data_IF_104739450511
#
_entry.id   IF_104739450511
#
_cell.length_a   1.000
_cell.length_b   1.000
_cell.length_c   1.000
_cell.angle_alpha   90.00
_cell.angle_beta   90.00
_cell.angle_gamma   90.00
#
_symmetry.space_group_name_H-M   'P 1'
#
loop_
_entity.id
_entity.type
_entity.pdbx_description
1 polymer ?
#
# COMPACT_ATOMS: atom_id res chain seq x y z
N UNK A 1 17.40 -8.80 -8.23
CA UNK A 1 16.86 -8.94 -9.95
C UNK A 1 15.69 -8.17 -9.86
N UNK A 2 14.85 -8.62 -9.15
CA UNK A 2 12.73 -8.21 -9.26
C UNK A 2 12.49 -7.06 -8.67
N UNK A 3 13.43 -6.62 -7.28
CA UNK A 3 13.34 -5.37 -6.82
C UNK A 3 13.98 -4.08 -7.64
N UNK A 4 15.01 -4.76 -8.41
CA UNK A 4 15.84 -3.11 -8.91
C UNK A 4 15.04 -2.96 -10.05
N UNK A 5 13.79 -4.52 -10.66
CA UNK A 5 13.31 -4.01 -11.97
C UNK A 5 11.91 -2.95 -11.06
N UNK A 6 11.58 -3.44 -9.95
CA UNK A 6 10.45 -2.59 -9.71
C UNK A 6 10.68 -1.30 -9.05
N UNK A 7 12.38 -1.31 -8.53
CA UNK A 7 12.96 0.58 -7.98
C UNK A 7 13.35 1.38 -9.38
N UNK A 8 13.41 0.41 -10.82
CA UNK A 8 13.47 1.25 -12.18
C UNK A 8 11.93 1.66 -12.44
N UNK A 9 11.38 0.98 -12.89
CA UNK A 9 9.90 0.89 -13.00
C UNK A 9 9.33 2.17 -12.26
N UNK A 10 9.83 2.13 -10.93
CA UNK A 10 9.10 3.39 -10.09
C UNK A 10 10.13 4.51 -10.21
N UNK A 11 11.38 4.51 -10.59
CA UNK A 11 12.29 5.88 -10.85
C UNK A 11 12.27 6.36 -12.51
N UNK A 12 11.75 5.59 -13.41
CA UNK A 12 11.18 6.09 -14.30
C UNK A 12 9.90 6.56 -14.38
N UNK A 13 9.05 6.11 -13.65
CA UNK A 13 7.35 7.18 -13.51
C UNK A 13 7.85 8.47 -12.96
N UNK A 14 8.74 8.33 -11.35
CA UNK A 14 9.15 9.26 -10.92
C UNK A 14 10.13 10.83 -11.25
N UNK A 15 11.03 10.27 -12.00
CA UNK A 15 12.00 11.67 -13.14
C UNK A 15 11.04 12.48 -13.76
N UNK A 16 9.99 12.46 -14.02
CA UNK A 16 8.75 13.03 -14.75
C UNK A 16 8.24 13.84 -13.91
N UNK A 17 8.37 14.20 -12.85
CA UNK A 17 7.86 15.47 -11.70
C UNK A 17 8.85 16.10 -10.82
N UNK A 18 9.36 16.96 -11.76
CA UNK A 18 10.73 18.10 -11.45
C UNK A 18 10.57 18.18 -12.23
N UNK A 19 9.32 19.69 -12.43
CA UNK A 19 9.39 21.21 -13.56
C UNK A 19 8.17 21.79 -13.14
N UNK A 20 8.29 22.85 -12.10
CA UNK A 20 7.39 24.05 -11.92
C UNK A 20 6.12 24.25 -13.38
N UNK A 21 4.93 23.50 -13.02
CA UNK A 21 4.12 23.89 -14.09
C UNK A 21 2.63 23.72 -13.23
N UNK A 22 2.10 25.09 -12.93
CA UNK A 22 0.66 25.19 -12.06
C UNK A 22 -0.85 24.71 -12.71
N UNK A 23 -0.32 24.45 -14.02
CA UNK A 23 -1.78 23.90 -15.14
C UNK A 23 -1.61 22.26 -15.61
N UNK A 24 -1.07 21.85 -15.13
CA UNK A 24 -1.10 20.47 -16.17
C UNK A 24 -1.50 19.10 -15.25
N UNK A 25 -1.96 19.53 -14.00
CA UNK A 25 -2.39 18.27 -13.05
C UNK A 25 -3.82 17.53 -13.14
N UNK A 26 -4.69 17.90 -13.53
CA UNK A 26 -5.82 17.06 -14.79
C UNK A 26 -6.13 16.55 -15.51
N UNK A 27 -5.03 16.63 -16.30
CA UNK A 27 -4.45 15.75 -17.19
C UNK A 27 -4.04 14.02 -16.92
N UNK A 28 -2.81 14.40 -15.58
CA UNK A 28 -2.02 13.46 -15.21
C UNK A 28 -3.17 12.30 -14.38
N UNK A 29 -4.35 12.78 -13.32
CA UNK A 29 -5.18 12.57 -12.84
C UNK A 29 -6.07 11.75 -13.76
N UNK A 30 -6.79 12.59 -14.63
CA UNK A 30 -7.28 11.36 -15.82
C UNK A 30 -6.93 10.57 -16.67
N UNK A 31 -5.08 10.16 -16.96
CA UNK A 31 -4.78 9.25 -17.51
C UNK A 31 -4.47 7.75 -16.07
N UNK A 32 -4.32 8.36 -15.03
CA UNK A 32 -4.06 7.38 -14.03
C UNK A 32 -5.65 6.86 -13.83
N UNK A 33 -6.79 7.63 -13.67
CA UNK A 33 -8.33 6.63 -13.58
C UNK A 33 -8.25 5.24 -14.93
N UNK A 34 -7.66 6.02 -16.08
CA UNK A 34 -8.05 5.12 -17.46
C UNK A 34 -7.06 3.67 -16.95
N UNK A 35 -6.08 4.05 -16.64
CA UNK A 35 -5.29 2.93 -16.06
C UNK A 35 -5.49 1.65 -14.72
N UNK A 36 -6.08 2.36 -13.89
CA UNK A 36 -6.86 2.39 -12.78
C UNK A 36 -8.28 1.14 -13.50
N UNK A 37 -8.42 1.53 -14.40
CA UNK A 37 -10.23 1.22 -14.84
C UNK A 37 -9.51 -0.80 -15.41
N UNK A 38 -7.91 -0.35 -16.32
CA UNK A 38 -7.28 -1.54 -16.81
C UNK A 38 -7.16 -2.37 -16.09
N UNK A 39 -6.61 -1.89 -15.07
CA UNK A 39 -6.49 -3.04 -13.55
C UNK A 39 -7.60 -3.53 -12.63
N UNK A 40 -8.68 -2.72 -12.90
CA UNK A 40 -9.71 -3.41 -11.86
C UNK A 40 -10.34 -4.49 -12.73
N UNK A 41 -10.43 -4.05 -14.27
CA UNK A 41 -10.82 -5.30 -15.66
C UNK A 41 -9.57 -6.40 -15.20
N UNK A 42 -8.47 -6.31 -15.10
CA UNK A 42 -7.65 -7.07 -14.59
C UNK A 42 -7.74 -7.83 -13.61
N UNK A 43 -7.77 -7.49 -12.11
CA UNK A 43 -8.40 -7.91 -11.05
C UNK A 43 -9.33 -8.48 -10.80
N UNK A 44 -10.45 -8.18 -11.89
CA UNK A 44 -11.61 -9.14 -11.90
C UNK A 44 -11.43 -10.76 -12.83
N UNK A 45 -11.00 -10.51 -13.68
CA UNK A 45 -10.32 -11.88 -14.31
C UNK A 45 -9.28 -12.70 -13.91
N UNK A 46 -9.12 -12.02 -12.89
CA UNK A 46 -7.50 -12.72 -12.56
C UNK A 46 -7.60 -12.56 -11.06
N UNK A 47 -8.45 -12.81 -10.07
CA UNK A 47 -8.44 -12.33 -8.40
C UNK A 47 -7.20 -12.70 -7.81
N UNK A 48 -6.14 -13.76 -8.15
CA UNK A 48 -5.45 -14.84 -7.83
C UNK A 48 -3.96 -14.08 -7.97
N UNK A 49 -3.77 -13.04 -9.10
CA UNK A 49 -2.63 -12.90 -9.79
C UNK A 49 -1.83 -11.99 -8.59
N UNK A 50 -0.89 -12.25 -7.91
CA UNK A 50 -0.21 -10.94 -6.96
C UNK A 50 0.18 -9.86 -7.29
N UNK A 51 1.04 -10.27 -9.24
CA UNK A 51 1.53 -9.02 -9.70
C UNK A 51 0.46 -7.90 -9.92
N UNK A 52 -0.41 -8.16 -10.32
CA UNK A 52 -1.63 -7.06 -10.88
C UNK A 52 -2.11 -6.31 -9.57
N UNK A 53 -2.64 -7.51 -8.59
CA UNK A 53 -2.80 -6.40 -7.52
C UNK A 53 -1.89 -5.87 -6.95
N UNK A 54 -0.17 -5.95 -7.27
CA UNK A 54 0.69 -5.10 -6.31
C UNK A 54 0.75 -4.37 -6.70
N UNK A 55 1.02 -3.92 -7.76
CA UNK A 55 0.89 -2.78 -8.59
C UNK A 55 0.09 -1.80 -8.99
N UNK A 56 -1.32 -2.50 -9.01
CA UNK A 56 -2.93 -1.45 -8.31
C UNK A 56 -2.40 -1.04 -7.18
N UNK A 57 -2.09 -1.72 -6.23
CA UNK A 57 -2.11 -1.17 -4.95
C UNK A 57 -1.25 -0.52 -4.78
N UNK A 58 -0.06 -0.57 -5.22
CA UNK A 58 1.06 0.23 -4.90
C UNK A 58 0.98 2.24 -5.59
N UNK A 59 0.60 1.72 -7.32
CA UNK A 59 -0.21 3.05 -7.46
C UNK A 59 -1.10 3.96 -6.96
N UNK A 60 -2.14 2.85 -5.96
CA UNK A 60 -3.13 3.49 -5.39
C UNK A 60 -2.26 4.19 -4.32
N UNK A 61 -1.53 3.88 -3.55
CA UNK A 61 -0.68 4.42 -2.27
C UNK A 61 0.03 5.83 -2.75
N UNK A 62 0.88 5.82 -3.83
CA UNK A 62 1.50 6.82 -4.32
C UNK A 62 0.61 7.83 -5.03
N UNK A 63 -0.30 7.58 -5.51
CA UNK A 63 -2.03 8.89 -5.74
C UNK A 63 -1.89 8.97 -4.38
N UNK A 64 -2.45 8.31 -3.68
CA UNK A 64 -3.22 8.61 -2.51
C UNK A 64 -2.06 9.91 -1.29
N UNK A 65 -0.55 9.33 -1.35
CA UNK A 65 -0.04 10.19 -0.63
C UNK A 65 0.42 11.22 -1.19
N UNK A 66 -0.32 11.85 -2.21
CA UNK A 66 -0.25 13.81 -2.87
C UNK A 66 -1.61 14.26 -2.03
N UNK A 67 -2.41 13.43 -1.40
CA UNK A 67 -3.21 13.87 -0.26
C UNK A 67 -3.43 14.34 1.08
N UNK A 68 -3.91 14.93 1.70
CA UNK A 68 -3.85 14.68 3.11
C UNK A 68 -4.05 13.97 4.10
N UNK A 69 -4.37 13.69 5.03
CA UNK A 69 -4.44 12.26 5.57
C UNK A 69 -5.96 11.52 5.65
N UNK A 70 -6.50 13.43 6.04
CA UNK A 70 -8.32 13.05 6.15
C UNK A 70 -8.93 12.93 4.69
N UNK A 71 -8.01 12.66 3.38
CA UNK A 71 -9.11 12.48 2.60
C UNK A 71 -9.71 11.14 1.84
N UNK A 72 -10.43 11.19 1.36
CA UNK A 72 -11.49 10.34 0.75
C UNK A 72 -10.30 8.80 0.07
N UNK A 73 -9.62 9.71 -0.74
CA UNK A 73 -8.48 8.56 -1.15
C UNK A 73 -7.68 7.72 -0.57
N UNK A 74 -7.76 8.10 0.75
CA UNK A 74 -6.94 6.85 1.92
C UNK A 74 -7.81 5.78 2.01
N UNK A 75 -9.06 6.36 2.27
CA UNK A 75 -10.48 5.67 2.14
C UNK A 75 -10.32 4.54 1.02
N UNK A 76 -10.42 5.36 0.09
CA UNK A 76 -10.53 4.40 -1.25
C UNK A 76 -9.31 3.19 -1.31
N UNK A 77 -8.12 3.78 -1.04
CA UNK A 77 -6.60 2.95 -0.97
C UNK A 77 -7.59 1.82 -0.27
N UNK A 78 -7.14 1.49 1.04
CA UNK A 78 -7.65 1.02 2.24
C UNK A 78 -8.63 -0.39 1.60
N UNK A 79 -9.97 0.42 1.14
CA UNK A 79 -10.96 -0.60 0.56
C UNK A 79 -10.44 -1.70 -0.52
N UNK A 80 -9.36 -0.82 -1.43
CA UNK A 80 -8.24 -1.28 -2.33
C UNK A 80 -7.71 -2.66 -1.84
N UNK A 81 -7.00 -2.29 -0.62
CA UNK A 81 -5.95 -3.45 0.37
C UNK A 81 -7.33 -4.58 0.88
N UNK A 82 -8.34 -4.15 1.63
CA UNK A 82 -9.16 -4.81 2.05
C UNK A 82 -9.45 -6.20 0.82
N UNK A 83 -10.07 -5.78 -0.13
CA UNK A 83 -10.24 -6.53 -1.11
C UNK A 83 -9.27 -7.53 -2.04
N UNK A 84 -7.79 -6.71 -1.59
CA UNK A 84 -7.16 -7.50 -2.21
C UNK A 84 -6.48 -8.75 -1.32
N UNK A 85 -6.94 -8.71 0.24
CA UNK A 85 -6.63 -9.76 1.65
C UNK A 85 -7.76 -10.42 1.73
N UNK A 86 -8.28 -10.48 0.86
CA UNK A 86 -9.74 -11.81 0.15
C UNK A 86 -8.97 -12.41 -0.22
N UNK A 87 -8.61 -12.39 -1.49
CA UNK A 87 -7.68 -13.07 -2.39
C UNK A 87 -6.30 -13.63 -1.95
N UNK A 88 -5.33 -13.12 -1.34
CA UNK A 88 -4.26 -13.04 -1.60
C UNK A 88 -3.39 -13.12 0.09
N UNK A 89 -4.12 -13.28 0.94
CA UNK A 89 -3.62 -13.29 2.43
C UNK A 89 -2.48 -13.58 2.67
N UNK A 90 -2.08 -15.11 2.08
CA UNK A 90 -0.85 -15.90 1.97
C UNK A 90 0.54 -15.03 1.86
N UNK A 91 0.36 -13.81 0.95
CA UNK A 91 1.43 -13.31 0.37
C UNK A 91 1.92 -12.36 0.85
N UNK A 92 3.06 -12.23 1.94
CA UNK A 92 3.69 -11.60 2.87
C UNK A 92 3.99 -9.84 2.06
N UNK A 93 4.71 -9.75 1.13
CA UNK A 93 4.34 -8.42 0.73
C UNK A 93 3.06 -7.49 0.56
N UNK A 94 2.44 -7.98 0.47
CA UNK A 94 0.80 -7.07 0.32
C UNK A 94 0.69 -6.59 2.06
N UNK A 95 1.12 -7.40 2.94
CA UNK A 95 0.85 -6.94 4.12
C UNK A 95 2.08 -5.97 4.93
N UNK A 96 3.06 -6.34 4.19
CA UNK A 96 4.51 -5.49 4.31
C UNK A 96 3.91 -3.99 3.72
N UNK A 97 3.32 -3.76 2.27
CA UNK A 97 2.90 -2.61 2.10
C UNK A 97 1.65 -2.20 2.79
N UNK A 98 1.02 -2.58 3.02
CA UNK A 98 -0.35 -1.97 3.64
C UNK A 98 0.22 -1.83 4.85
N UNK A 99 1.30 -2.63 6.55
CA UNK A 99 1.34 -1.94 7.52
C UNK A 99 2.30 -0.53 7.30
N UNK A 100 2.85 -0.80 6.02
CA UNK A 100 3.94 0.60 6.05
C UNK A 100 3.06 1.89 5.61
N UNK A 101 2.03 1.29 5.01
CA UNK A 101 0.65 2.53 3.91
C UNK A 101 -0.04 2.76 5.81
N UNK A 102 -0.33 1.80 6.61
CA UNK A 102 -0.96 2.58 7.54
C UNK A 102 -0.54 3.23 8.71
N UNK A 103 1.00 2.55 9.02
CA UNK A 103 1.83 3.57 9.57
C UNK A 103 2.61 4.90 8.99
N UNK A 104 2.15 5.36 7.97
CA UNK A 104 2.62 6.83 7.56
C UNK A 104 1.56 7.50 7.80
N UNK A 105 0.42 6.81 7.60
CA UNK A 105 -0.71 7.36 7.99
C UNK A 105 -1.23 7.76 9.48
N UNK A 106 -0.35 7.25 10.47
CA UNK A 106 -0.41 7.23 12.11
C UNK A 106 -1.60 6.84 12.37
N UNK A 107 -2.41 5.61 11.95
CA UNK A 107 -3.56 4.62 12.04
C UNK A 107 -3.54 4.33 13.00
N UNK A 108 -2.86 4.19 14.46
CA UNK A 108 -2.09 3.08 15.32
C UNK A 108 -2.96 1.88 15.62
N UNK A 109 -4.24 2.23 16.08
CA UNK A 109 -5.46 0.74 16.31
C UNK A 109 -5.63 0.11 15.16
N UNK A 110 -5.87 1.05 13.78
CA UNK A 110 -5.82 -0.01 12.34
C UNK A 110 -4.47 -0.79 12.15
N UNK A 111 -3.22 -0.21 12.70
CA UNK A 111 -2.10 -0.96 11.92
C UNK A 111 -1.72 -2.04 13.10
N UNK A 112 -2.19 -1.99 14.56
CA UNK A 112 -2.11 -3.02 15.62
C UNK A 112 -3.11 -3.99 14.87
N UNK A 113 -4.03 -4.09 14.44
CA UNK A 113 -4.84 -4.63 14.11
C UNK A 113 -4.74 -5.57 13.41
N UNK A 114 -4.04 -4.97 12.08
CA UNK A 114 -3.76 -4.97 10.86
C UNK A 114 -2.62 -6.00 10.89
N UNK A 115 -1.56 -6.01 11.83
CA UNK A 115 -0.18 -6.72 12.68
C UNK A 115 -1.32 -8.14 12.50
N UNK A 116 -1.72 -8.12 13.89
CA UNK A 116 -2.52 -9.46 14.20
C UNK A 116 -3.16 -9.92 13.46
N UNK A 117 -3.95 -9.39 12.36
CA UNK A 117 -4.51 -10.49 11.31
C UNK A 117 -3.32 -10.47 10.32
N UNK A 118 -2.27 -10.04 10.04
CA UNK A 118 -1.17 -10.39 9.46
C UNK A 118 -0.51 -11.84 9.44
N UNK A 119 -0.09 -11.95 11.21
CA UNK A 119 0.21 -12.83 11.54
C UNK A 119 -0.47 -13.90 12.00
N UNK A 120 -1.96 -13.85 11.82
CA UNK A 120 -2.63 -14.80 12.15
C UNK A 120 -2.68 -15.82 10.83
N UNK A 121 -2.83 -14.93 9.25
CA UNK A 121 -3.01 -15.28 7.81
C UNK A 121 -2.02 -16.10 6.99
N UNK A 122 -0.95 -15.45 7.61
CA UNK A 122 0.66 -15.76 6.99
C UNK A 122 1.75 -16.64 7.84
N UNK A 123 2.21 -17.98 7.40
CA UNK A 123 2.62 -19.21 7.75
C UNK A 123 4.06 -18.43 9.20
N UNK A 124 4.55 -19.23 10.21
CA UNK A 124 5.69 -18.56 11.45
C UNK A 124 6.47 -18.35 10.43
N UNK A 125 7.23 -18.70 9.22
CA UNK A 125 8.65 -18.98 8.75
C UNK A 125 8.58 -17.11 8.09
N UNK A 126 7.64 -16.93 8.13
CA UNK A 126 7.35 -15.20 7.70
C UNK A 126 7.26 -14.57 8.92
N UNK A 127 6.15 -14.28 9.57
CA UNK A 127 6.36 -13.54 10.79
C UNK A 127 7.57 -12.55 11.26
N UNK A 128 8.38 -12.88 11.11
CA UNK A 128 10.12 -12.33 11.48
C UNK A 128 9.91 -11.07 10.80
N UNK A 129 9.42 -11.36 9.33
CA UNK A 129 9.14 -9.86 8.36
C UNK A 129 7.89 -8.92 9.30
N UNK A 130 6.85 -9.36 9.19
CA UNK A 130 6.11 -8.22 9.74
C UNK A 130 6.01 -8.12 11.28
N UNK A 131 7.11 -8.57 11.87
CA UNK A 131 7.38 -8.18 13.05
C UNK A 131 8.57 -7.59 13.38
N UNK A 132 9.46 -7.13 12.70
CA UNK A 132 10.46 -5.87 12.57
C UNK A 132 9.01 -4.74 12.28
N UNK A 133 8.25 -4.65 10.96
CA UNK A 133 7.55 -3.53 10.84
C UNK A 133 6.87 -3.18 12.25
N UNK A 134 6.38 -4.27 12.92
CA UNK A 134 5.72 -4.31 13.93
C UNK A 134 6.52 -3.50 15.33
N UNK A 135 7.57 -4.10 15.72
CA UNK A 135 8.67 -3.47 16.55
C UNK A 135 8.83 -1.94 16.05
N UNK A 136 8.95 -1.78 14.61
CA UNK A 136 9.89 0.01 14.27
C UNK A 136 8.26 0.51 14.71
N UNK A 137 6.84 -0.05 14.45
CA UNK A 137 6.07 0.96 14.84
C UNK A 137 5.47 0.97 15.96
N UNK A 138 5.87 -0.37 17.33
CA UNK A 138 5.98 0.85 18.28
C UNK A 138 7.35 1.40 19.24
N UNK A 139 8.28 0.95 18.72
CA UNK A 139 9.18 2.18 18.81
C UNK A 139 9.17 3.39 18.16
N UNK A 140 7.86 4.12 17.42
CA UNK A 140 7.54 5.02 17.02
C UNK A 140 6.67 5.79 18.04
N UNK A 141 7.29 6.96 18.11
CA UNK A 141 6.48 8.15 19.08
C UNK A 141 4.86 8.11 19.07
N UNK A 142 4.19 7.90 20.09
CA UNK A 142 2.70 8.32 20.05
C UNK A 142 2.13 6.60 20.45
N UNK A 143 2.57 5.48 20.39
CA UNK A 143 1.74 4.49 20.93
C UNK A 143 1.77 4.24 22.38
N UNK A 144 0.48 5.03 23.55
CA UNK A 144 0.75 4.40 24.61
C UNK A 144 0.98 3.03 24.93
N UNK A 145 2.34 3.14 25.47
CA UNK A 145 2.60 1.37 26.55
C UNK A 145 1.46 1.53 26.70
N UNK A 146 1.43 -0.07 27.29
CA UNK A 146 0.81 -1.16 27.69
C UNK A 146 0.53 -0.32 29.19
N UNK A 147 -0.57 0.11 29.82
CA UNK A 147 -0.78 0.10 31.08
C UNK A 147 -0.72 -1.21 31.91
N UNK A 148 0.47 -1.08 32.80
CA UNK A 148 0.62 -2.34 33.58
C UNK A 148 -0.52 -3.05 34.17
#
# INVERSE_FOLDING_TARGET
>A
AWQAYLDATKHAVYRSVDGDTEDDDDCDSAAIRRRWMVYERAVRALPNSYKMWYFYLLERVEYARKFRCDDDEHARARAAFERALVTMHKMPKVWELYIKYLTSLRLVTTTRRTCDRALASLPVTQHERVWVLYLDFIRAEGVPGDTA
#
